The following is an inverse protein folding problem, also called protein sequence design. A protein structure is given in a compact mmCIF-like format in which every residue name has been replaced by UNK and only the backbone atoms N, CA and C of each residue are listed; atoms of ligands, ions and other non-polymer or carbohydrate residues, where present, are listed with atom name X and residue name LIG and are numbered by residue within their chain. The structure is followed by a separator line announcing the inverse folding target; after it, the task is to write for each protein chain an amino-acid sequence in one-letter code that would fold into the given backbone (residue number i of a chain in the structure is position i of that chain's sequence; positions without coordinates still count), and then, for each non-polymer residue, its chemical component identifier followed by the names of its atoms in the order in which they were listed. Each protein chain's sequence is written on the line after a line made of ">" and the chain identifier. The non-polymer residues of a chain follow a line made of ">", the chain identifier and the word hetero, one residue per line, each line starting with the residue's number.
data_IF_465379522747
#
_entry.id   IF_465379522747
#
_cell.length_a   1.000
_cell.length_b   1.000
_cell.length_c   1.000
_cell.angle_alpha   90.00
_cell.angle_beta   90.00
_cell.angle_gamma   90.00
#
_symmetry.space_group_name_H-M   'P 1'
#
loop_
_entity.id
_entity.type
_entity.pdbx_description
1 polymer ?
#
# COMPACT_ATOMS: atom_id res chain seq x y z
N UNK A 1 -5.06 -13.11 -24.44
CA UNK A 1 -4.74 -14.88 -23.71
C UNK A 1 -5.54 -15.40 -25.00
N UNK A 2 -5.53 -16.71 -24.47
CA UNK A 2 -6.50 -17.63 -24.82
C UNK A 2 -7.76 -17.31 -25.01
N UNK A 3 -8.97 -17.95 -25.37
CA UNK A 3 -9.92 -18.15 -25.13
C UNK A 3 -10.32 -18.90 -24.01
N UNK A 4 -9.54 -19.26 -23.44
CA UNK A 4 -9.77 -20.70 -22.29
C UNK A 4 -8.94 -19.78 -21.41
N UNK A 5 -8.85 -18.04 -20.91
CA UNK A 5 -7.76 -17.60 -19.98
C UNK A 5 -6.48 -18.02 -20.20
N UNK A 6 -5.61 -18.66 -20.99
CA UNK A 6 -4.29 -19.24 -20.74
C UNK A 6 -3.61 -18.15 -21.06
N UNK A 7 -2.39 -18.11 -20.55
CA UNK A 7 -1.39 -16.47 -20.90
C UNK A 7 -0.57 -17.51 -22.16
N UNK A 8 -0.78 -16.72 -23.35
CA UNK A 8 0.06 -17.38 -24.49
C UNK A 8 1.62 -16.43 -24.78
N UNK A 9 1.92 -15.46 -24.31
CA UNK A 9 3.16 -14.60 -24.50
C UNK A 9 3.58 -14.22 -23.14
N UNK A 10 4.77 -13.40 -23.76
CA UNK A 10 5.93 -12.99 -22.23
C UNK A 10 5.98 -13.75 -21.59
N UNK A 11 6.52 -13.76 -20.18
CA UNK A 11 7.97 -14.57 -19.78
C UNK A 11 6.44 -16.02 -19.18
N UNK A 12 5.79 -15.73 -18.75
CA UNK A 12 4.82 -16.78 -18.49
C UNK A 12 4.34 -17.91 -19.31
N UNK A 13 4.61 -17.10 -20.42
CA UNK A 13 3.87 -17.94 -22.50
C UNK A 13 3.72 -19.51 -21.64
N UNK A 14 2.52 -20.37 -21.97
CA UNK A 14 2.28 -21.88 -21.57
C UNK A 14 2.40 -22.37 -20.50
N UNK A 15 2.84 -21.51 -19.71
CA UNK A 15 3.35 -22.17 -18.01
C UNK A 15 1.94 -23.33 -17.42
N UNK A 16 2.49 -24.21 -16.87
CA UNK A 16 1.39 -25.02 -16.49
C UNK A 16 1.68 -25.24 -15.34
N UNK A 17 0.81 -24.83 -14.12
CA UNK A 17 1.05 -24.80 -12.88
C UNK A 17 0.18 -26.12 -12.83
N UNK A 18 0.85 -26.75 -11.22
CA UNK A 18 0.56 -27.96 -10.71
C UNK A 18 -0.19 -27.82 -9.29
N UNK A 19 -1.21 -26.63 -8.99
CA UNK A 19 -1.76 -26.41 -7.82
C UNK A 19 -2.71 -25.88 -8.03
N UNK A 20 -3.98 -25.77 -7.94
CA UNK A 20 -4.71 -26.97 -6.78
C UNK A 20 -4.80 -27.78 -7.89
N UNK A 21 -4.59 -28.19 -9.18
CA UNK A 21 -4.94 -29.12 -10.17
C UNK A 21 -4.04 -28.41 -11.31
N UNK A 22 -4.07 -29.70 -11.82
CA UNK A 22 -3.10 -29.46 -13.17
C UNK A 22 -3.74 -28.70 -14.33
N UNK A 23 -3.63 -27.39 -14.88
CA UNK A 23 -3.78 -26.42 -15.65
C UNK A 23 -2.78 -25.63 -16.13
N UNK A 24 -2.91 -24.46 -17.36
CA UNK A 24 -2.38 -23.37 -17.81
C UNK A 24 -2.34 -22.55 -16.52
N UNK A 25 -1.56 -21.43 -16.72
CA UNK A 25 -1.03 -20.15 -16.15
C UNK A 25 -2.61 -19.35 -16.77
N UNK A 26 -3.81 -18.79 -15.91
CA UNK A 26 -5.09 -18.43 -16.23
C UNK A 26 -4.67 -16.45 -16.07
N UNK A 27 -4.91 -15.52 -17.10
CA UNK A 27 -5.42 -14.57 -16.45
C UNK A 27 -6.95 -14.32 -17.16
N UNK A 28 -7.49 -12.91 -16.83
CA UNK A 28 -8.93 -12.55 -17.41
C UNK A 28 -8.83 -11.24 -16.81
N UNK A 29 -8.34 -10.09 -17.82
CA UNK A 29 -7.65 -8.71 -17.25
C UNK A 29 -9.57 -7.99 -17.39
N UNK A 30 -10.00 -7.62 -16.56
CA UNK A 30 -11.20 -6.47 -16.17
C UNK A 30 -11.20 -5.42 -16.84
N UNK A 31 -10.52 -4.70 -18.26
CA UNK A 31 -10.80 -4.40 -19.36
C UNK A 31 -10.26 -4.43 -20.76
N UNK A 32 -10.88 -5.33 -20.66
CA UNK A 32 -10.96 -6.50 -22.32
C UNK A 32 -9.03 -6.65 -22.29
N UNK A 33 -8.26 -6.17 -22.93
CA UNK A 33 -6.50 -6.62 -23.03
C UNK A 33 -6.29 -5.94 -21.96
N UNK A 34 -6.60 -5.10 -21.20
CA UNK A 34 -6.01 -4.29 -19.69
C UNK A 34 -6.37 -4.56 -18.72
N UNK A 35 -5.80 -4.27 -17.54
CA UNK A 35 -6.56 -4.14 -16.10
C UNK A 35 -6.90 -3.14 -16.10
N UNK A 36 -8.60 -3.14 -15.74
CA UNK A 36 -9.18 -1.48 -15.02
C UNK A 36 -8.33 -0.74 -14.36
N UNK A 37 -8.88 0.62 -14.24
CA UNK A 37 -7.93 1.35 -13.06
C UNK A 37 -8.09 1.06 -11.66
N UNK A 38 -7.57 1.41 -10.31
CA UNK A 38 -7.10 0.68 -9.59
C UNK A 38 -7.70 2.07 -9.02
N UNK A 39 -7.91 1.51 -7.16
CA UNK A 39 -7.85 2.54 -6.10
C UNK A 39 -6.56 3.79 -6.59
N UNK A 40 -7.69 4.85 -6.46
CA UNK A 40 -6.71 6.54 -6.82
C UNK A 40 -5.89 6.23 -6.06
N UNK A 41 -4.60 6.93 -6.34
CA UNK A 41 -3.24 7.72 -5.37
C UNK A 41 -3.69 8.26 -4.34
N UNK A 42 -4.66 8.88 -4.50
CA UNK A 42 -4.74 9.91 -3.55
C UNK A 42 -5.85 9.23 -2.40
N UNK A 43 -6.52 8.25 -2.75
CA UNK A 43 -7.59 7.52 -1.74
C UNK A 43 -6.58 6.58 -0.75
N UNK A 44 -4.92 6.44 -1.24
CA UNK A 44 -4.05 5.83 -0.13
C UNK A 44 -3.39 6.42 0.29
N UNK A 45 -3.00 8.07 -0.66
CA UNK A 45 -2.36 9.03 0.10
C UNK A 45 -3.51 9.23 1.73
N UNK A 46 -4.36 9.15 1.75
CA UNK A 46 -5.55 9.87 2.35
C UNK A 46 -5.38 8.69 3.88
N UNK A 47 -5.81 7.20 3.57
CA UNK A 47 -5.13 6.34 4.18
C UNK A 47 -4.14 6.38 4.47
N UNK A 48 -3.24 6.48 4.78
CA UNK A 48 -1.83 6.27 5.19
C UNK A 48 -2.05 7.41 6.24
N UNK A 49 -2.18 8.70 6.29
CA UNK A 49 -2.70 10.04 7.06
C UNK A 49 -3.37 10.10 7.52
N UNK A 50 -4.99 9.59 7.98
CA UNK A 50 -5.83 9.31 8.86
C UNK A 50 -6.10 7.83 9.47
N UNK A 51 -5.79 6.99 8.81
CA UNK A 51 -5.58 5.74 9.84
C UNK A 51 -4.49 6.01 11.28
N UNK A 52 -5.41 5.43 12.21
CA UNK A 52 -4.57 5.62 13.22
C UNK A 52 -3.91 3.86 13.77
N UNK A 53 -5.14 2.75 13.41
CA UNK A 53 -4.44 1.44 13.88
C UNK A 53 -4.50 1.02 12.60
N UNK A 54 -3.66 -0.22 12.70
CA UNK A 54 -3.45 -1.25 11.78
C UNK A 54 -4.88 -2.16 10.63
N UNK A 55 -5.81 -2.12 12.13
CA UNK A 55 -7.05 -2.47 11.70
C UNK A 55 -7.70 -2.14 10.70
N UNK A 56 -7.77 -0.49 10.69
CA UNK A 56 -8.58 0.60 9.99
C UNK A 56 -7.43 0.32 8.43
N UNK A 57 -6.20 0.78 8.19
CA UNK A 57 -5.28 0.53 7.30
C UNK A 57 -5.20 -0.26 6.68
N UNK A 58 -5.73 -1.74 7.26
CA UNK A 58 -5.46 -3.20 6.60
C UNK A 58 -6.75 -3.17 6.19
N UNK A 59 -7.98 -3.24 6.50
CA UNK A 59 -9.45 -2.91 5.77
C UNK A 59 -9.71 -1.99 4.21
N UNK A 60 -8.83 -0.48 4.50
CA UNK A 60 -9.05 0.10 3.59
C UNK A 60 -8.23 -0.29 2.47
N UNK A 61 -6.72 -1.23 2.48
CA UNK A 61 -6.04 -1.93 1.86
C UNK A 61 -6.63 -2.86 0.88
N UNK A 62 -7.25 -3.70 2.06
CA UNK A 62 -7.38 -4.97 1.36
C UNK A 62 -8.84 -4.95 0.45
N UNK A 63 -9.44 -3.99 1.16
CA UNK A 63 -10.97 -3.91 0.26
C UNK A 63 -10.94 -2.67 -0.80
N UNK A 64 -9.64 -2.55 -0.67
CA UNK A 64 -9.52 -1.46 -2.10
C UNK A 64 -8.55 -2.28 -2.82
N UNK A 65 -7.32 -1.26 -2.70
CA UNK A 65 -5.91 -1.62 -3.58
C UNK A 65 -5.62 -3.08 -3.60
N UNK A 66 -5.67 -3.66 -2.86
CA UNK A 66 -5.24 -5.48 -2.88
C UNK A 66 -6.03 -6.15 -3.75
N UNK A 67 -7.81 -5.73 -3.29
CA UNK A 67 -8.60 -6.58 -4.48
C UNK A 67 -8.55 -6.20 -5.70
N UNK A 68 -8.79 -4.87 -5.88
CA UNK A 68 -8.67 -4.29 -7.52
C UNK A 68 -7.98 -4.25 -8.41
N UNK A 69 -6.18 -4.88 -8.12
CA UNK A 69 -5.37 -5.23 -8.71
C UNK A 69 -5.54 -6.60 -8.94
N UNK A 70 -5.78 -8.07 -8.10
CA UNK A 70 -6.23 -8.86 -8.12
C UNK A 70 -7.44 -9.48 -8.90
N UNK A 71 -8.53 -8.81 -8.70
CA UNK A 71 -9.59 -8.97 -9.83
C UNK A 71 -9.78 -8.13 -10.87
N UNK A 72 -8.44 -7.16 -11.03
CA UNK A 72 -7.92 -6.49 -12.38
C UNK A 72 -7.47 -7.47 -13.16
N UNK A 73 -6.64 -8.24 -12.72
CA UNK A 73 -5.99 -9.07 -13.40
C UNK A 73 -6.44 -10.63 -13.71
N UNK A 74 -7.54 -11.02 -13.01
CA UNK A 74 -8.38 -11.85 -13.00
C UNK A 74 -7.64 -13.43 -13.30
N UNK A 75 -8.36 -14.81 -13.77
CA UNK A 75 -7.50 -16.12 -13.55
C UNK A 75 -7.72 -16.63 -12.46
N UNK A 76 -6.31 -16.83 -12.38
CA UNK A 76 -5.64 -17.06 -10.89
C UNK A 76 -5.44 -16.41 -10.00
N UNK A 77 -4.92 -15.06 -10.50
CA UNK A 77 -4.66 -13.72 -9.52
C UNK A 77 -5.72 -13.60 -8.66
N UNK A 78 -7.36 -13.92 -9.16
CA UNK A 78 -8.48 -13.61 -8.91
C UNK A 78 -8.83 -14.41 -7.51
N UNK A 79 -7.74 -15.62 -7.41
CA UNK A 79 -8.09 -16.53 -6.38
C UNK A 79 -7.29 -17.10 -5.03
N UNK A 80 -7.37 -17.43 -4.30
CA UNK A 80 -6.90 -17.44 -2.87
C UNK A 80 -5.40 -18.85 -4.05
N UNK A 81 -5.34 -19.12 -5.33
CA UNK A 81 -3.97 -19.47 -5.99
C UNK A 81 -3.18 -18.49 -6.76
N UNK A 82 -3.21 -16.92 -6.43
CA UNK A 82 -2.95 -16.19 -7.22
C UNK A 82 -1.45 -16.21 -6.91
N UNK A 83 -0.74 -16.84 -5.72
CA UNK A 83 0.26 -16.93 -5.94
C UNK A 83 1.19 -17.78 -7.05
N UNK A 84 0.63 -18.42 -7.79
CA UNK A 84 0.96 -19.32 -9.58
C UNK A 84 1.72 -18.03 -10.08
N UNK A 85 0.73 -16.77 -10.25
CA UNK A 85 1.11 -15.63 -10.83
C UNK A 85 2.42 -15.07 -10.43
N UNK A 86 3.78 -14.50 -10.90
CA UNK A 86 4.68 -14.35 -10.22
C UNK A 86 4.14 -12.20 -10.13
N UNK A 87 3.55 -12.03 -10.33
CA UNK A 87 2.79 -10.72 -10.36
C UNK A 87 2.50 -10.69 -8.96
N UNK A 88 2.05 -11.68 -8.14
CA UNK A 88 1.41 -11.68 -7.00
C UNK A 88 2.48 -11.21 -5.99
N UNK A 89 3.34 -11.47 -6.48
CA UNK A 89 4.84 -11.35 -5.55
C UNK A 89 5.46 -9.39 -5.57
N UNK A 90 5.29 -9.13 -7.15
CA UNK A 90 5.45 -7.21 -7.04
C UNK A 90 4.50 -6.96 -6.35
N UNK A 91 3.01 -7.70 -6.34
CA UNK A 91 1.83 -6.88 -6.14
C UNK A 91 1.97 -6.06 -4.46
N UNK A 92 2.48 -7.40 -4.08
CA UNK A 92 2.36 -7.97 -2.13
C UNK A 92 4.14 -6.76 -1.51
N UNK A 93 4.63 -6.87 -2.84
CA UNK A 93 6.35 -6.36 -2.36
C UNK A 93 5.56 -4.84 -2.39
N UNK A 94 4.41 -3.95 -3.32
CA UNK A 94 4.04 -2.67 -3.11
C UNK A 94 3.09 -2.74 -1.86
N UNK A 95 2.74 -3.53 -1.38
CA UNK A 95 1.64 -3.60 -0.31
C UNK A 95 2.46 -3.23 0.97
N UNK A 96 3.55 -4.14 0.92
CA UNK A 96 4.48 -3.95 2.31
C UNK A 96 5.22 -2.75 2.39
N UNK A 97 5.44 -2.14 0.44
CA UNK A 97 6.07 -0.64 0.74
C UNK A 97 5.14 0.32 1.49
N UNK A 98 3.73 -0.13 0.83
CA UNK A 98 2.65 0.47 1.60
C UNK A 98 2.58 0.68 3.18
N UNK A 99 2.59 -0.50 3.74
CA UNK A 99 2.42 -0.71 5.10
C UNK A 99 3.95 -0.10 5.79
N UNK A 100 4.50 0.02 4.98
CA UNK A 100 5.86 0.73 5.62
C UNK A 100 5.55 2.37 5.84
N UNK A 101 5.11 2.55 4.68
CA UNK A 101 4.92 3.84 4.52
C UNK A 101 3.55 4.58 5.50
N UNK A 102 2.72 3.48 6.00
CA UNK A 102 1.87 4.08 7.13
C UNK A 102 2.79 4.09 8.10
N UNK A 103 3.42 2.59 8.21
CA UNK A 103 3.87 2.96 10.31
C UNK A 103 4.71 3.94 10.66
N UNK A 104 5.24 4.51 9.52
CA UNK A 104 6.58 5.57 9.42
C UNK A 104 5.60 7.02 9.56
N UNK A 105 4.30 6.99 8.50
CA UNK A 105 3.81 7.86 8.75
C UNK A 105 3.04 8.58 9.90
N UNK A 106 1.98 7.38 10.93
CA UNK A 106 1.85 6.85 11.80
C UNK A 106 2.95 7.35 12.96
N UNK A 107 4.07 6.66 13.09
CA UNK A 107 4.97 6.13 14.33
C UNK A 107 4.27 5.15 14.54
N UNK A 108 3.82 4.45 14.18
CA UNK A 108 3.02 2.71 14.25
C UNK A 108 4.15 1.62 14.13
N UNK A 109 4.94 1.58 14.41
CA UNK A 109 6.02 0.47 14.28
C UNK A 109 5.56 -0.60 14.04
N UNK A 110 4.89 -1.02 15.69
CA UNK A 110 4.30 -1.87 16.48
C UNK A 110 3.33 -1.98 17.12
N UNK A 111 2.30 -1.30 15.45
CA UNK A 111 1.04 -1.51 16.00
C UNK A 111 0.16 -2.68 15.15
N UNK A 112 0.04 -3.44 15.83
CA UNK A 112 -0.33 -5.04 15.19
C UNK A 112 -1.89 -5.32 15.88
N UNK A 113 -2.78 -4.37 15.81
CA UNK A 113 -4.19 -4.93 16.12
C UNK A 113 -5.51 -5.21 15.48
N UNK A 114 -6.51 -6.01 15.96
CA UNK A 114 -7.58 -6.66 14.71
C UNK A 114 -7.42 -8.00 15.00
N UNK A 115 -8.44 -8.75 14.31
CA UNK A 115 -8.62 -10.06 14.88
C UNK A 115 -7.92 -10.78 14.12
N UNK A 116 -7.04 -11.67 15.41
CA UNK A 116 -5.95 -12.82 14.94
C UNK A 116 -7.11 -14.19 15.15
N UNK A 117 -6.18 -15.39 14.88
CA UNK A 117 -7.00 -16.77 14.92
C UNK A 117 -7.44 -17.39 16.89
N UNK A 118 -6.80 -16.27 17.60
CA UNK A 118 -6.89 -16.39 19.28
C UNK A 118 -7.67 -15.52 20.11
N UNK A 119 -7.84 -14.33 19.32
CA UNK A 119 -8.37 -13.34 19.79
C UNK A 119 -7.99 -12.20 18.83
N UNK A 120 -7.54 -10.96 19.66
CA UNK A 120 -6.94 -10.13 19.45
C UNK A 120 -5.32 -10.10 18.77
N UNK A 121 -5.10 -9.66 17.56
CA UNK A 121 -4.02 -10.08 17.19
C UNK A 121 -2.68 -9.43 17.92
N UNK A 122 -1.27 -10.31 18.06
CA UNK A 122 -0.57 -9.73 19.55
C UNK A 122 0.78 -10.07 18.68
N UNK A 123 2.37 -9.13 18.65
CA UNK A 123 3.42 -9.03 18.35
C UNK A 123 4.34 -10.32 18.77
N UNK A 124 3.63 -11.09 19.79
CA UNK A 124 3.81 -12.65 20.15
C UNK A 124 3.03 -13.47 19.75
N UNK A 125 2.21 -13.05 18.52
CA UNK A 125 1.76 -14.47 17.94
C UNK A 125 2.94 -15.15 16.95
N UNK A 126 2.88 -16.14 16.85
CA UNK A 126 3.75 -17.14 15.88
C UNK A 126 3.38 -16.71 14.53
N UNK A 127 4.30 -16.52 13.43
CA UNK A 127 4.10 -16.55 12.17
C UNK A 127 4.02 -17.86 11.81
N UNK A 128 2.68 -18.61 11.17
CA UNK A 128 2.64 -19.61 10.78
C UNK A 128 3.43 -20.30 9.25
N UNK A 129 3.83 -21.55 9.94
CA UNK A 129 5.09 -22.31 8.87
C UNK A 129 4.12 -22.92 7.68
N UNK A 130 4.59 -22.86 6.28
CA UNK A 130 4.34 -23.69 5.79
C UNK A 130 5.95 -24.80 5.04
N UNK A 131 5.42 -25.73 4.52
CA UNK A 131 6.55 -26.59 3.93
C UNK A 131 7.36 -25.36 3.11
N UNK A 132 6.78 -24.37 2.34
CA UNK A 132 7.27 -23.32 1.46
C UNK A 132 7.90 -22.76 2.18
N UNK A 133 7.93 -22.10 3.40
CA UNK A 133 8.22 -20.66 4.08
C UNK A 133 8.77 -20.85 5.62
N UNK A 134 10.06 -21.41 5.65
CA UNK A 134 10.03 -21.65 7.08
C UNK A 134 10.76 -20.04 8.09
N UNK A 135 10.18 -19.44 8.94
CA UNK A 135 10.44 -18.36 9.34
C UNK A 135 10.69 -19.00 10.44
N UNK A 136 11.15 -20.25 11.20
CA UNK A 136 11.38 -20.53 12.26
C UNK A 136 10.75 -20.28 13.33
N UNK A 137 9.32 -19.81 13.37
CA UNK A 137 8.20 -19.37 14.34
C UNK A 137 8.84 -18.33 14.89
N UNK A 138 9.27 -17.89 14.32
CA UNK A 138 9.13 -15.98 14.34
C UNK A 138 8.25 -15.38 15.14
N UNK A 139 7.69 -14.54 15.73
CA UNK A 139 7.18 -13.95 16.49
C UNK A 139 6.73 -12.60 15.35
N UNK A 140 5.47 -12.33 15.34
CA UNK A 140 4.85 -11.14 14.36
C UNK A 140 6.10 -10.15 14.75
N UNK A 141 6.55 -9.59 16.15
CA UNK A 141 7.40 -8.69 16.39
C UNK A 141 8.38 -8.50 15.70
N UNK A 142 8.75 -9.45 15.36
CA UNK A 142 10.47 -9.44 14.57
C UNK A 142 10.80 -8.90 13.41
N UNK A 143 9.30 -9.15 12.50
CA UNK A 143 9.35 -8.91 11.12
C UNK A 143 9.07 -7.25 10.87
N UNK A 144 8.22 -6.87 12.11
CA UNK A 144 7.73 -5.06 11.75
C UNK A 144 8.57 -4.29 11.41
N UNK A 145 9.89 -4.35 11.34
CA UNK A 145 10.95 -3.11 11.14
C UNK A 145 11.83 -3.57 10.07
N UNK A 146 11.90 -2.94 8.71
CA UNK A 146 12.55 -3.18 7.92
C UNK A 146 13.98 -3.01 8.23
N UNK A 147 14.87 -3.36 7.72
CA UNK A 147 16.43 -3.52 7.92
C UNK A 147 16.92 -4.08 9.36
N UNK A 148 15.88 -4.78 10.04
CA UNK A 148 16.51 -5.51 11.29
C UNK A 148 15.80 -6.83 11.29
N UNK A 149 16.45 -7.79 12.11
CA UNK A 149 16.02 -9.30 11.98
C UNK A 149 16.79 -9.86 10.64
N UNK A 150 15.41 -10.50 10.19
CA UNK A 150 15.60 -11.19 8.92
C UNK A 150 15.04 -10.23 7.69
N UNK A 151 14.43 -8.46 8.34
CA UNK A 151 14.08 -8.04 6.75
C UNK A 151 15.06 -6.78 6.69
N UNK A 152 16.27 -7.56 6.26
CA UNK A 152 17.19 -6.64 5.58
C UNK A 152 17.12 -6.20 4.18
N UNK A 153 16.25 -5.29 4.36
CA UNK A 153 16.01 -4.72 2.67
C UNK A 153 15.42 -3.55 3.04
N UNK A 154 14.89 -2.24 1.97
CA UNK A 154 14.71 -1.09 2.21
C UNK A 154 13.89 -0.69 0.63
N UNK A 155 12.91 0.35 1.25
CA UNK A 155 12.55 0.80 -0.54
C UNK A 155 13.26 2.14 -0.88
N UNK A 156 13.55 2.20 -2.10
CA UNK A 156 14.30 3.04 -2.58
C UNK A 156 13.03 4.79 -2.28
N UNK A 157 11.85 4.33 -2.89
CA UNK A 157 10.65 5.08 -2.74
C UNK A 157 9.57 5.01 -1.09
N UNK A 158 10.41 4.64 -0.32
CA UNK A 158 10.34 4.76 1.20
C UNK A 158 11.26 5.29 1.82
N UNK A 159 10.83 5.46 3.35
CA UNK A 159 11.73 6.13 4.04
C UNK A 159 12.80 4.82 5.00
N UNK A 160 14.29 5.34 4.62
CA UNK A 160 14.79 4.58 5.27
C UNK A 160 14.33 3.91 6.48
N UNK A 161 14.82 2.47 7.11
CA UNK A 161 15.05 2.06 8.29
C UNK A 161 15.31 2.75 9.57
N UNK A 162 15.05 2.66 10.33
CA UNK A 162 15.43 3.82 11.69
C UNK A 162 16.53 3.46 11.94
N UNK A 163 17.64 4.32 12.61
CA UNK A 163 19.25 4.23 12.83
C UNK A 163 18.92 3.37 14.10
N UNK A 164 18.01 3.51 15.05
CA UNK A 164 18.19 2.76 16.06
C UNK A 164 16.72 1.73 16.13
N UNK A 165 16.53 0.46 17.09
CA UNK A 165 15.61 -0.74 16.77
C UNK A 165 14.72 0.35 17.77
N UNK A 166 13.49 0.44 17.58
CA UNK A 166 12.64 1.45 18.03
C UNK A 166 11.76 1.23 19.10
N UNK A 167 12.74 -0.26 19.95
CA UNK A 167 12.00 -0.77 21.13
C UNK A 167 13.14 -1.19 22.22
N UNK A 168 12.56 -0.57 23.32
CA UNK A 168 11.89 -0.74 23.77
C UNK A 168 11.63 1.20 24.12
N UNK A 169 10.09 1.90 23.99
CA UNK A 169 10.37 3.38 23.70
C UNK A 169 10.55 4.18 24.40
N UNK A 170 11.23 3.59 25.57
CA UNK A 170 12.15 4.29 26.87
C UNK A 170 13.78 4.17 26.89
N UNK A 171 14.29 3.74 26.20
CA UNK A 171 15.73 4.24 25.99
C UNK A 171 16.77 3.62 26.52
N UNK A 172 16.09 2.36 27.15
CA UNK A 172 16.86 1.11 27.54
C UNK A 172 18.31 1.09 26.91
N UNK A 173 18.08 1.35 25.75
CA UNK A 173 18.97 0.73 24.59
C UNK A 173 19.93 0.13 24.93
N UNK A 174 20.25 -1.17 25.23
CA UNK A 174 21.07 -1.78 25.63
C UNK A 174 21.50 -2.91 24.38
N UNK A 175 22.26 -2.52 23.71
CA UNK A 175 23.33 -3.25 22.83
C UNK A 175 22.53 -4.47 22.27
N UNK A 176 21.50 -4.28 21.86
CA UNK A 176 20.98 -5.77 21.28
C UNK A 176 21.21 -6.21 20.40
N UNK A 177 21.82 -7.47 20.09
CA UNK A 177 22.39 -7.30 19.36
C UNK A 177 21.96 -8.13 17.99
N UNK A 178 20.45 -7.91 17.55
CA UNK A 178 19.70 -7.81 16.64
C UNK A 178 20.37 -6.90 15.58
N UNK A 179 20.64 -7.63 14.75
CA UNK A 179 22.04 -6.89 13.29
C UNK A 179 21.25 -5.93 12.40
N UNK A 180 21.19 -4.96 13.14
CA UNK A 180 20.72 -3.67 12.34
C UNK A 180 21.44 -3.36 10.62
N UNK A 181 21.20 -3.55 9.82
CA UNK A 181 22.16 -2.67 8.93
C UNK A 181 22.62 -1.54 9.25
N UNK A 182 23.71 -1.35 8.28
CA UNK A 182 24.64 -0.32 9.00
C UNK A 182 24.51 0.56 7.91
N UNK A 183 23.02 1.53 8.18
CA UNK A 183 23.03 2.43 7.20
C UNK A 183 24.20 2.92 6.58
N UNK A 184 24.48 2.60 5.08
CA UNK A 184 25.61 3.18 4.41
C UNK A 184 25.46 4.62 4.38
N UNK A 185 26.06 5.65 5.00
CA UNK A 185 26.00 6.74 5.36
C UNK A 185 25.68 7.71 3.92
N UNK A 186 24.12 7.45 4.23
CA UNK A 186 22.88 8.24 3.12
C UNK A 186 22.66 9.45 4.49
N UNK A 187 23.05 10.38 4.72
CA UNK A 187 22.28 11.78 5.17
C UNK A 187 22.14 11.23 6.47
N UNK A 188 22.14 11.75 7.43
CA UNK A 188 21.78 11.88 9.29
C UNK A 188 20.76 12.23 8.98
N UNK A 189 19.60 13.04 7.90
CA UNK A 189 18.23 13.26 8.61
C UNK A 189 17.74 12.34 8.67
N UNK A 190 17.03 12.43 10.28
CA UNK A 190 15.90 11.85 10.47
C UNK A 190 14.65 12.23 9.92
N UNK A 191 14.52 11.75 8.32
CA UNK A 191 13.65 11.98 7.60
C UNK A 191 11.99 12.83 7.95
N UNK A 192 11.82 14.06 8.43
CA UNK A 192 11.03 14.41 8.80
C UNK A 192 10.12 14.51 7.58
N UNK A 193 8.97 13.55 7.71
CA UNK A 193 7.94 13.05 6.65
C UNK A 193 8.49 13.69 4.77
N UNK A 194 9.78 13.59 4.78
CA UNK A 194 10.25 13.94 3.53
C UNK A 194 10.18 12.97 2.21
N UNK A 195 10.52 11.77 2.40
CA UNK A 195 10.94 10.84 1.68
C UNK A 195 9.69 10.14 1.23
N UNK A 196 8.21 10.21 1.78
CA UNK A 196 7.48 9.67 1.62
C UNK A 196 6.63 11.34 0.20
N UNK A 197 6.98 12.28 0.92
CA UNK A 197 6.49 13.35 0.00
C UNK A 197 7.35 14.03 -1.47
N UNK A 198 8.45 13.46 -1.33
CA UNK A 198 9.48 13.13 -2.81
C UNK A 198 8.67 12.85 -3.95
N UNK A 199 8.00 11.84 -3.32
CA UNK A 199 7.44 11.05 -4.79
C UNK A 199 5.98 11.85 -5.22
N UNK A 200 5.27 11.52 -4.07
CA UNK A 200 3.92 12.37 -3.83
C UNK A 200 4.18 14.20 -3.96
N UNK A 201 5.35 14.54 -4.24
CA UNK A 201 5.31 16.10 -3.67
C UNK A 201 4.25 17.10 -4.46
N UNK A 202 3.86 16.37 -5.50
CA UNK A 202 2.82 17.49 -6.54
C UNK A 202 0.98 16.91 -6.64
N UNK A 203 1.06 15.75 -5.76
CA UNK A 203 0.00 15.48 -5.64
C UNK A 203 -0.53 16.26 -3.76
N UNK A 204 -0.09 16.04 -3.26
CA UNK A 204 0.01 16.57 -1.61
C UNK A 204 -0.21 18.41 -2.31
N UNK A 205 0.70 18.95 -2.63
CA UNK A 205 0.92 20.37 -3.17
C UNK A 205 -0.60 20.90 -3.35
N UNK A 206 -1.40 20.16 -4.73
CA UNK A 206 -2.03 20.19 -5.12
C UNK A 206 -3.69 19.67 -4.64
N UNK A 207 -3.38 18.92 -3.48
CA UNK A 207 -4.64 18.62 -2.48
C UNK A 207 -4.53 19.88 -1.75
N UNK A 208 -3.23 19.99 -0.96
CA UNK A 208 -3.40 21.42 -0.01
C UNK A 208 -3.74 22.31 -0.84
N UNK A 209 -3.56 22.63 -1.97
CA UNK A 209 -4.06 23.90 -2.65
C UNK A 209 -5.78 24.07 -2.49
N UNK A 210 -6.11 22.90 -3.18
CA UNK A 210 -8.00 22.78 -3.58
C UNK A 210 -8.59 22.84 -2.49
N UNK A 211 -7.97 22.24 -0.98
CA UNK A 211 -8.48 22.16 0.12
C UNK A 211 -8.53 22.77 0.92
N UNK A 212 -8.35 24.04 0.28
CA UNK A 212 -7.33 24.76 1.80
C UNK A 212 -8.33 25.49 2.40
N UNK A 213 -8.71 25.53 3.32
CA UNK A 213 -9.99 26.20 4.27
C UNK A 213 -10.90 24.78 4.36
N UNK A 214 -10.81 24.02 3.57
CA UNK A 214 -12.20 23.47 4.05
C UNK A 214 -12.23 21.97 5.21
N UNK A 215 -12.59 21.76 5.78
CA UNK A 215 -12.54 21.06 6.86
C UNK A 215 -12.14 19.48 6.33
N UNK A 216 -12.47 18.93 5.33
CA UNK A 216 -12.16 17.90 4.79
C UNK A 216 -10.67 17.90 4.22
N UNK A 217 -10.27 18.71 4.02
CA UNK A 217 -8.35 18.80 4.33
C UNK A 217 -8.17 17.74 5.18
N UNK A 218 -8.33 17.98 6.73
CA UNK A 218 -8.46 17.88 8.12
C UNK A 218 -8.52 16.57 8.00
N UNK A 219 -9.41 15.85 7.79
CA UNK A 219 -10.54 15.41 7.75
C UNK A 219 -9.66 13.57 7.04
N UNK A 220 -9.46 14.06 5.60
CA UNK A 220 -8.98 13.06 4.80
C UNK A 220 -7.38 13.29 4.68
N UNK A 221 -6.60 14.21 4.85
CA UNK A 221 -5.42 14.56 4.77
C UNK A 221 -4.61 15.42 5.99
N UNK A 222 -5.07 14.85 7.47
CA UNK A 222 -4.34 16.06 8.42
C UNK A 222 -3.42 16.29 8.48
N UNK A 223 -1.88 15.18 8.03
CA UNK A 223 -0.33 15.43 7.89
C UNK A 223 -0.56 16.56 7.27
N UNK A 224 -1.18 16.87 5.68
CA UNK A 224 -1.24 18.06 4.59
C UNK A 224 -1.55 19.17 5.36
N UNK A 225 -2.55 18.90 6.51
CA UNK A 225 -3.34 20.09 6.83
C UNK A 225 -2.42 20.58 7.98
N UNK A 226 -1.72 20.27 8.26
CA UNK A 226 -0.67 20.00 9.58
C UNK A 226 0.68 21.14 8.69
N UNK A 227 0.88 20.90 7.88
CA UNK A 227 1.95 21.41 7.03
C UNK A 227 2.12 23.10 7.36
N UNK A 228 3.46 23.29 8.09
CA UNK A 228 4.00 24.54 7.80
C UNK A 228 3.94 25.18 6.58
N UNK A 229 3.44 26.63 6.63
CA UNK A 229 4.07 27.62 4.81
C UNK A 229 4.88 27.25 4.33
N UNK A 230 5.83 26.85 5.13
CA UNK A 230 7.44 27.06 4.39
C UNK A 230 7.95 25.83 3.67
N UNK A 231 7.19 24.89 4.50
CA UNK A 231 7.08 23.09 4.15
C UNK A 231 6.39 22.67 2.96
N UNK A 232 5.09 23.77 2.47
CA UNK A 232 4.01 23.42 1.40
C UNK A 232 4.95 24.32 0.99
N UNK A 233 5.86 25.40 0.21
CA UNK A 233 6.63 26.17 -0.90
C UNK A 233 7.75 25.40 -0.88
N UNK A 234 8.56 24.29 0.11
CA UNK A 234 9.37 23.72 -0.56
C UNK A 234 9.24 22.58 -1.29
N UNK A 235 7.71 21.73 -1.03
CA UNK A 235 7.48 20.87 -1.58
C UNK A 235 7.23 21.01 -2.89
N UNK A 236 6.46 22.88 -3.06
CA UNK A 236 6.04 22.91 -4.58
C UNK A 236 7.50 23.12 -5.49
N UNK A 237 8.59 23.78 -4.75
CA UNK A 237 9.66 24.15 -5.31
C UNK A 237 10.38 22.55 -6.37
N UNK A 238 10.01 21.56 -5.32
CA UNK A 238 10.65 20.53 -5.92
C UNK A 238 9.53 19.41 -6.64
N UNK A 239 8.55 20.03 -6.50
CA UNK A 239 7.28 19.50 -7.87
C UNK A 239 7.76 20.07 -9.29
N UNK A 240 8.26 21.51 -9.16
CA UNK A 240 8.70 21.74 -9.91
C UNK A 240 10.08 21.36 -10.84
N UNK A 241 10.46 20.86 -10.40
CA UNK A 241 12.14 20.26 -10.74
C UNK A 241 12.08 18.99 -11.18
N UNK A 242 10.96 18.05 -10.95
CA UNK A 242 10.69 16.48 -11.34
C UNK A 242 10.41 17.15 -13.17
N UNK A 243 11.04 16.71 -14.29
CA UNK A 243 10.39 16.52 -15.74
C UNK A 243 8.98 16.26 -15.40
N UNK A 244 8.12 16.98 -16.80
CA UNK A 244 6.87 16.61 -16.60
C UNK A 244 6.92 15.06 -17.91
N UNK A 245 6.73 14.14 -17.09
CA UNK A 245 6.20 12.85 -17.41
C UNK A 245 5.10 12.99 -18.17
N UNK A 246 5.41 13.32 -19.67
CA UNK A 246 4.51 13.16 -20.64
C UNK A 246 3.76 12.02 -20.42
N UNK A 247 3.00 12.05 -19.64
CA UNK A 247 1.89 10.99 -19.98
C UNK A 247 0.66 11.78 -20.37
N UNK A 248 0.76 12.86 -21.55
CA UNK A 248 0.05 13.76 -21.83
C UNK A 248 -1.66 13.37 -22.13
N UNK A 249 -1.90 11.69 -21.75
CA UNK A 249 -3.30 11.16 -22.09
C UNK A 249 -4.20 10.80 -21.50
N UNK A 250 -4.18 11.30 -20.02
CA UNK A 250 -4.47 11.37 -18.85
C UNK A 250 -4.78 13.14 -18.08
N UNK A 251 -4.10 13.99 -18.29
CA UNK A 251 -3.93 14.90 -17.80
C UNK A 251 -5.80 15.83 -17.96
N UNK A 252 -5.74 16.11 -16.95
CA UNK A 252 -7.80 16.95 -16.66
C UNK A 252 -8.81 15.71 -17.20
N UNK A 253 -8.54 14.76 -17.08
CA UNK A 253 -9.66 13.62 -16.80
C UNK A 253 -10.11 13.80 -15.04
N UNK A 254 -11.17 13.31 -15.34
CA UNK A 254 -11.77 13.12 -13.43
C UNK A 254 -11.11 11.92 -13.07
N UNK A 255 -11.15 12.07 -11.68
CA UNK A 255 -10.21 10.64 -11.12
C UNK A 255 -11.52 9.63 -11.09
N UNK A 256 -11.16 8.58 -11.64
CA UNK A 256 -12.02 7.40 -11.61
C UNK A 256 -12.12 6.98 -10.49
N UNK A 257 -14.11 6.59 -10.29
CA UNK A 257 -14.22 5.54 -8.91
C UNK A 257 -13.18 4.20 -8.85
N UNK A 258 -12.54 3.90 -7.66
CA UNK A 258 -12.13 2.98 -7.22
C UNK A 258 -13.31 1.76 -7.47
N UNK A 259 -12.55 0.65 -8.40
CA UNK A 259 -13.20 -0.72 -8.45
C UNK A 259 -14.16 -1.55 -6.76
N UNK A 260 -15.87 -1.86 -7.47
CA UNK A 260 -16.08 -2.76 -6.49
C UNK A 260 -15.55 -4.08 -6.28
N UNK A 261 -15.30 -4.53 -4.89
CA UNK A 261 -15.22 -5.59 -4.53
C UNK A 261 -16.52 -6.71 -5.33
N UNK A 262 -15.79 -8.26 -5.78
CA UNK A 262 -17.16 -8.94 -6.24
C UNK A 262 -17.18 -9.49 -4.84
N UNK A 263 -18.83 -10.14 -5.01
CA UNK A 263 -19.11 -10.98 -4.17
C UNK A 263 -18.23 -12.51 -3.62
N UNK A 264 -17.83 -13.12 -4.92
CA UNK A 264 -17.05 -14.08 -4.49
C UNK A 264 -15.95 -14.06 -4.20
N UNK A 265 -15.18 -12.74 -4.33
CA UNK A 265 -13.55 -11.96 -3.81
C UNK A 265 -13.78 -11.86 -2.04
N UNK A 266 -15.04 -11.27 -1.75
CA UNK A 266 -15.78 -10.94 -0.38
C UNK A 266 -15.73 -12.10 0.31
N UNK A 267 -16.78 -13.35 -0.23
CA UNK A 267 -16.95 -14.31 0.42
C UNK A 267 -15.07 -15.46 0.92
N UNK A 268 -14.67 -15.11 -0.52
CA UNK A 268 -13.25 -16.51 -0.34
C UNK A 268 -12.39 -15.70 0.75
N UNK A 269 -12.34 -14.09 0.83
CA UNK A 269 -11.72 -14.08 2.35
C UNK A 269 -12.38 -13.75 3.74
N UNK A 270 -13.99 -14.07 3.60
CA UNK A 270 -14.10 -13.60 4.75
C UNK A 270 -14.59 -12.63 5.76
N UNK A 271 -14.95 -11.18 4.35
CA UNK A 271 -15.01 -10.26 4.42
C UNK A 271 -16.30 -9.79 5.04
N UNK A 272 -16.58 -8.89 5.83
CA UNK A 272 -17.50 -8.50 6.20
C UNK A 272 -18.40 -7.23 4.99
N UNK A 273 -19.18 -7.94 4.03
CA UNK A 273 -19.68 -6.89 3.03
C UNK A 273 -20.50 -6.00 3.15
N UNK A 274 -21.00 -5.50 4.30
CA UNK A 274 -21.10 -3.78 4.88
C UNK A 274 -20.24 -3.57 5.28
N UNK A 275 -19.16 -3.52 5.79
CA UNK A 275 -17.86 -2.68 5.71
C UNK A 275 -17.13 -2.74 4.59
N UNK A 276 -16.92 -3.60 3.79
CA UNK A 276 -16.13 -3.38 2.29
C UNK A 276 -17.26 -2.32 1.32
N UNK A 277 -18.32 -2.57 1.54
CA UNK A 277 -19.24 -1.28 0.85
C UNK A 277 -19.08 -0.20 1.70
N UNK A 278 -18.85 -0.24 2.94
CA UNK A 278 -18.74 1.51 4.12
C UNK A 278 -17.21 2.26 3.31
N UNK A 279 -15.94 1.18 3.16
CA UNK A 279 -15.11 1.31 3.03
C UNK A 279 -14.99 2.40 1.09
N UNK A 280 -15.64 1.24 0.42
CA UNK A 280 -15.68 1.92 -1.35
C UNK A 280 -16.58 2.97 -1.44
N UNK A 281 -17.68 3.07 -0.50
CA UNK A 281 -18.87 4.06 -0.47
C UNK A 281 -17.76 5.81 0.10
N UNK A 282 -17.08 5.25 1.23
CA UNK A 282 -16.23 6.23 1.74
C UNK A 282 -15.08 6.69 0.63
N UNK A 283 -14.32 6.27 0.02
CA UNK A 283 -13.71 6.31 -1.44
C UNK A 283 -14.11 7.01 -2.10
N UNK A 284 -15.35 6.85 -2.73
CA UNK A 284 -16.00 7.61 -3.71
C UNK A 284 -16.32 8.65 -2.86
N UNK A 285 -16.66 9.07 -2.45
CA UNK A 285 -16.87 10.58 -1.60
C UNK A 285 -15.67 11.29 -1.64
N UNK A 286 -14.80 10.14 -1.50
CA UNK A 286 -13.40 11.72 -1.26
C UNK A 286 -13.10 11.60 -3.23
N UNK A 287 -13.37 10.90 -4.04
CA UNK A 287 -13.15 11.19 -5.08
C UNK A 287 -14.11 12.23 -5.64
N UNK A 288 -15.40 11.88 -5.50
CA UNK A 288 -16.50 13.32 -5.54
C UNK A 288 -16.07 14.71 -5.10
N UNK A 289 -15.22 14.69 -3.87
CA UNK A 289 -14.80 15.74 -3.04
C UNK A 289 -13.59 16.54 -4.12
N UNK A 290 -12.75 15.77 -4.25
CA UNK A 290 -11.41 16.08 -5.64
C UNK A 290 -11.56 16.47 -6.77
N UNK A 291 -12.80 15.64 -7.09
CA UNK A 291 -13.53 16.02 -8.77
C UNK A 291 -14.39 17.50 -8.49
N UNK A 292 -15.21 17.47 -7.61
CA UNK A 292 -15.60 18.86 -7.35
C UNK A 292 -15.01 20.27 -7.56
N UNK A 293 -14.24 19.78 -6.70
CA UNK A 293 -12.57 20.70 -6.78
C UNK A 293 -11.99 21.39 -7.53
N UNK A 294 -10.76 22.52 -7.31
CA UNK A 294 -10.08 22.77 -8.31
C UNK A 294 -8.52 21.31 -8.47
N UNK A 295 -8.50 20.63 -7.77
CA UNK A 295 -8.00 19.26 -7.86
C UNK A 295 -7.95 19.12 -9.32
N UNK A 296 -6.56 18.46 -9.84
CA UNK A 296 -6.12 17.92 -10.72
C UNK A 296 -5.02 16.81 -10.66
N UNK A 297 -5.23 15.62 -10.31
CA UNK A 297 -4.17 14.52 -10.25
C UNK A 297 -3.05 15.00 -11.51
N UNK A 298 -2.05 14.37 -10.61
CA UNK A 298 -0.75 13.63 -11.24
C UNK A 298 -0.46 12.81 -11.98
N UNK A 299 -1.34 11.77 -11.98
CA UNK A 299 -1.57 10.59 -12.20
C UNK A 299 -2.70 10.06 -13.67
#
# INVERSE_FOLDING_TARGET
>A
MGSDGCVLNGIQSNWTMSFPNRHCLQRQYSDGDSIGPWVPAEVISSYIQSDRQLADFREHIEFGYHGAVHLGLGGDAATKHAPNDFFFHMHHANIDRLWWLWQNGQNAFFNYNGPGDRGEAQLDDTIPEDRTVNFGRAPVGSVMILGYNGMCYSYDSAPAPPARYPWPPNGDGGDDTRLAMTARNTSTSVLSGSSVMAGHALELVRIHGALKGQGELSEYFPKVASLAPSRVEMLSQTATGKKNCTCKQYVNRAIMYPPRMTEPWIRMHGFDPERVEQVHRDACRLVDLLNDSNYVSPY
#
